data_IF_884899014395
#
_entry.id   IF_884899014395
#
_cell.length_a   1.000
_cell.length_b   1.000
_cell.length_c   1.000
_cell.angle_alpha   90.00
_cell.angle_beta   90.00
_cell.angle_gamma   90.00
#
_symmetry.space_group_name_H-M   'P 1'
#
loop_
_entity.id
_entity.type
_entity.pdbx_description
1 polymer ?
#
# COMPACT_ATOMS: atom_id res chain seq x y z
N UNK A 1 -2.03 8.12 25.58
CA UNK A 1 -3.04 8.94 26.29
C UNK A 1 -4.13 8.00 26.95
N UNK A 2 -4.05 8.01 27.89
CA UNK A 2 -5.09 7.18 28.89
C UNK A 2 -6.48 8.35 29.20
N UNK A 3 -7.39 7.53 28.97
CA UNK A 3 -8.88 7.97 29.30
C UNK A 3 -9.31 7.65 30.61
N UNK A 4 -9.60 8.58 31.96
CA UNK A 4 -10.58 8.01 32.86
C UNK A 4 -11.73 8.64 32.72
N UNK A 5 -12.56 7.52 33.00
CA UNK A 5 -14.17 7.89 32.94
C UNK A 5 -14.40 7.49 34.50
N UNK A 6 -15.07 8.89 34.98
CA UNK A 6 -15.69 8.86 36.40
C UNK A 6 -17.10 8.31 35.98
N UNK A 7 -17.53 7.15 36.94
CA UNK A 7 -19.30 7.26 37.58
C UNK A 7 -19.18 7.87 38.67
N UNK A 8 -21.19 7.86 38.67
CA UNK A 8 -21.54 8.71 39.73
C UNK A 8 -21.35 8.07 40.93
N UNK A 9 -21.19 6.60 40.89
CA UNK A 9 -20.94 5.96 42.49
C UNK A 9 -19.16 6.18 42.97
N UNK A 10 -18.72 7.17 42.50
CA UNK A 10 -17.39 7.48 42.99
C UNK A 10 -16.53 6.60 41.95
N UNK A 11 -16.35 5.46 41.53
CA UNK A 11 -16.04 4.81 40.65
C UNK A 11 -15.21 5.16 39.86
N UNK A 12 -13.93 4.88 38.82
CA UNK A 12 -12.81 5.29 37.81
C UNK A 12 -12.32 4.00 37.35
N UNK A 13 -12.91 4.08 35.68
CA UNK A 13 -12.22 2.87 34.88
C UNK A 13 -10.67 4.05 33.93
N UNK A 14 -9.78 3.57 34.31
CA UNK A 14 -8.94 3.84 33.72
C UNK A 14 -8.43 3.20 32.34
N UNK A 15 -9.22 3.36 31.02
CA UNK A 15 -8.31 2.90 29.97
C UNK A 15 -7.30 3.22 29.41
N UNK A 16 -6.90 2.60 28.71
CA UNK A 16 -5.71 3.33 28.21
C UNK A 16 -6.23 3.72 26.59
N UNK A 17 -6.61 4.63 26.23
CA UNK A 17 -6.89 5.67 24.71
C UNK A 17 -6.18 5.39 24.12
N UNK A 18 -4.82 4.81 23.98
CA UNK A 18 -4.53 3.71 23.06
C UNK A 18 -5.37 2.19 22.58
N UNK A 19 -5.77 2.60 21.45
CA UNK A 19 -6.52 1.27 21.10
C UNK A 19 -5.53 0.45 20.70
N UNK A 20 -5.80 -1.03 21.25
CA UNK A 20 -5.09 -1.79 21.22
C UNK A 20 -3.47 -1.79 20.39
N UNK A 21 -2.40 -1.57 21.38
CA UNK A 21 -1.50 -1.46 20.61
C UNK A 21 -1.24 -2.32 19.15
N UNK A 22 -0.60 -2.09 18.06
CA UNK A 22 -0.20 -3.09 16.96
C UNK A 22 0.32 -4.12 17.08
N UNK A 23 1.18 -4.28 18.14
CA UNK A 23 1.85 -5.98 18.86
C UNK A 23 0.79 -6.76 18.65
N UNK A 24 -1.04 -6.86 18.36
CA UNK A 24 -1.47 -7.98 18.63
C UNK A 24 -1.27 -8.61 17.11
N UNK A 25 -0.96 -9.74 17.40
CA UNK A 25 -0.64 -10.84 16.25
C UNK A 25 -1.77 -10.63 14.96
N UNK A 26 -2.74 -10.85 15.66
CA UNK A 26 -4.03 -10.29 14.38
C UNK A 26 -3.58 -8.78 13.40
N UNK A 27 -3.47 -7.67 13.90
CA UNK A 27 -2.82 -6.22 13.39
C UNK A 27 -1.48 -6.75 12.75
N UNK A 28 -0.71 -7.15 12.91
CA UNK A 28 0.65 -7.67 11.69
C UNK A 28 -0.04 -8.71 10.92
N UNK A 29 -1.40 -9.49 11.50
CA UNK A 29 -1.35 -10.70 9.86
C UNK A 29 -2.54 -10.27 9.37
N UNK A 30 -3.36 -9.27 9.91
CA UNK A 30 -4.25 -8.18 8.92
C UNK A 30 -3.15 -7.33 8.12
N UNK A 31 -2.34 -7.11 8.18
CA UNK A 31 -1.18 -5.95 7.29
C UNK A 31 -0.54 -6.95 6.65
N UNK A 32 0.45 -8.16 6.93
CA UNK A 32 0.81 -8.81 6.02
C UNK A 32 -0.76 -9.60 5.08
N UNK A 33 -1.48 -9.64 5.36
CA UNK A 33 -2.54 -10.28 4.58
C UNK A 33 -2.67 -9.02 3.35
N UNK A 34 -3.06 -7.78 3.84
CA UNK A 34 -3.19 -6.88 2.64
C UNK A 34 -2.11 -6.27 2.29
N UNK A 35 -1.09 -6.53 2.40
CA UNK A 35 0.78 -6.11 1.38
C UNK A 35 0.48 -7.43 0.53
N UNK A 36 0.45 -8.70 1.22
CA UNK A 36 0.37 -9.76 0.03
C UNK A 36 -0.65 -10.03 -1.04
N UNK A 37 -1.59 -9.31 -0.58
CA UNK A 37 -2.59 -8.92 -1.74
C UNK A 37 -2.11 -7.64 -3.00
N UNK A 38 -2.10 -6.89 -2.11
CA UNK A 38 -1.54 -5.80 -2.93
C UNK A 38 -0.28 -5.88 -4.08
N UNK A 39 0.76 -6.73 -3.19
CA UNK A 39 1.71 -6.91 -4.50
C UNK A 39 1.57 -8.05 -5.28
N UNK A 40 0.84 -8.77 -4.69
CA UNK A 40 0.13 -9.71 -5.89
C UNK A 40 -0.53 -8.96 -7.04
N UNK A 41 -1.00 -8.08 -6.71
CA UNK A 41 -2.37 -7.78 -7.75
C UNK A 41 -1.48 -6.66 -8.40
N UNK A 42 -0.54 -5.51 -7.77
CA UNK A 42 0.77 -4.90 -8.79
C UNK A 42 1.43 -5.54 -9.60
N UNK A 43 2.24 -7.00 -9.12
CA UNK A 43 2.99 -7.91 -10.52
C UNK A 43 2.23 -8.28 -11.37
N UNK A 44 1.04 -8.37 -10.98
CA UNK A 44 -0.19 -9.54 -12.06
C UNK A 44 0.18 -8.28 -12.90
N UNK A 45 -0.70 -7.58 -13.47
CA UNK A 45 -0.15 -6.11 -13.82
C UNK A 45 0.81 -5.78 -14.15
N UNK A 46 2.17 -5.67 -13.62
CA UNK A 46 3.00 -5.39 -14.24
C UNK A 46 2.90 -6.37 -15.58
N UNK A 47 3.08 -7.51 -14.77
CA UNK A 47 3.52 -8.78 -15.78
C UNK A 47 2.91 -8.66 -17.18
N UNK A 48 1.21 -8.16 -17.07
CA UNK A 48 0.27 -8.17 -18.25
C UNK A 48 0.47 -7.11 -18.94
N UNK A 49 0.85 -5.84 -18.67
CA UNK A 49 1.71 -4.94 -18.88
C UNK A 49 2.70 -5.15 -19.21
N UNK A 50 3.73 -5.39 -19.44
CA UNK A 50 4.92 -6.02 -19.88
C UNK A 50 4.89 -6.82 -21.09
N UNK A 51 3.22 -8.26 -21.00
CA UNK A 51 3.39 -8.70 -21.73
C UNK A 51 2.71 -7.98 -23.39
N UNK A 52 1.65 -7.24 -22.90
CA UNK A 52 1.06 -6.36 -23.68
C UNK A 52 2.10 -5.39 -24.56
N UNK A 53 2.59 -4.81 -24.18
CA UNK A 53 3.92 -3.59 -24.28
C UNK A 53 5.30 -4.52 -25.84
N UNK A 54 5.24 -5.83 -25.05
CA UNK A 54 6.40 -6.63 -25.74
C UNK A 54 8.08 -6.56 -25.45
N UNK A 55 7.70 -5.81 -23.88
CA UNK A 55 8.84 -5.40 -23.41
C UNK A 55 9.63 -6.36 -23.10
N UNK A 56 11.53 -5.99 -23.58
CA UNK A 56 12.17 -7.66 -23.31
C UNK A 56 12.91 -7.29 -21.65
N UNK A 57 13.07 -8.00 -21.36
CA UNK A 57 13.41 -8.32 -20.10
C UNK A 57 12.85 -8.28 -18.75
N UNK A 58 11.69 -8.81 -18.90
CA UNK A 58 10.61 -8.97 -17.93
C UNK A 58 10.60 -8.86 -16.55
N UNK A 59 11.68 -10.11 -16.52
CA UNK A 59 11.66 -10.74 -15.28
C UNK A 59 12.68 -9.52 -14.01
N UNK A 60 13.58 -8.69 -15.31
CA UNK A 60 14.28 -7.90 -14.01
C UNK A 60 13.45 -6.57 -13.78
N UNK A 61 11.98 -6.34 -14.82
CA UNK A 61 11.56 -5.08 -14.78
C UNK A 61 10.60 -5.53 -13.00
N UNK A 62 10.10 -6.77 -13.18
CA UNK A 62 9.26 -7.42 -12.48
C UNK A 62 10.17 -7.09 -10.95
N UNK A 63 11.36 -7.92 -10.89
CA UNK A 63 11.71 -7.35 -9.56
C UNK A 63 12.08 -6.18 -9.23
N UNK A 64 12.48 -5.13 -10.08
CA UNK A 64 12.20 -3.49 -9.84
C UNK A 64 11.02 -3.04 -9.06
N UNK A 65 10.11 -3.35 -10.05
CA UNK A 65 8.81 -3.14 -9.17
C UNK A 65 8.59 -3.89 -7.97
N UNK A 66 8.70 -5.17 -7.80
CA UNK A 66 8.93 -5.76 -6.57
C UNK A 66 9.63 -4.72 -5.36
N UNK A 67 10.66 -4.29 -5.81
CA UNK A 67 11.36 -4.01 -4.67
C UNK A 67 10.90 -2.44 -4.64
N UNK A 68 10.36 -2.04 -5.20
CA UNK A 68 9.88 -0.17 -5.31
C UNK A 68 8.81 -0.64 -4.42
N UNK A 69 7.96 -1.49 -4.76
CA UNK A 69 6.64 -1.56 -3.70
C UNK A 69 6.44 -1.99 -2.40
N UNK A 70 7.68 -2.62 -2.16
CA UNK A 70 8.24 -2.90 -0.89
C UNK A 70 9.04 -2.21 -0.18
N UNK A 71 9.45 -0.97 -0.68
CA UNK A 71 9.99 0.29 0.15
C UNK A 71 8.75 1.45 0.02
N UNK A 72 7.82 1.31 -1.34
CA UNK A 72 7.18 2.59 -1.52
C UNK A 72 5.86 2.32 -0.19
N UNK A 73 5.32 0.90 -0.49
CA UNK A 73 4.00 0.75 0.44
C UNK A 73 4.03 1.04 2.41
N UNK A 74 5.25 0.96 2.79
CA UNK A 74 5.15 1.42 4.15
C UNK A 74 5.70 2.40 4.30
N UNK A 75 6.19 3.35 2.96
CA UNK A 75 6.28 4.29 3.28
C UNK A 75 4.82 5.06 3.42
N UNK A 76 3.78 5.01 2.01
CA UNK A 76 2.45 5.16 1.99
C UNK A 76 1.59 5.19 3.41
N UNK A 77 1.67 4.11 4.07
CA UNK A 77 1.03 3.53 4.93
C UNK A 77 1.93 4.17 6.65
N UNK A 78 2.64 4.01 6.76
CA UNK A 78 3.37 4.57 7.80
C UNK A 78 3.82 6.09 8.17
N UNK A 79 4.04 6.74 6.94
CA UNK A 79 4.66 7.97 6.95
C UNK A 79 3.57 9.10 6.55
N UNK A 80 2.68 8.87 5.16
CA UNK A 80 1.55 9.42 4.57
C UNK A 80 1.02 9.43 5.23
N UNK A 81 -0.41 8.77 5.95
CA UNK A 81 -1.47 8.24 6.54
C UNK A 81 -1.12 8.47 8.16
N UNK A 82 -0.05 8.09 8.74
CA UNK A 82 0.19 8.21 10.34
C UNK A 82 0.55 10.19 10.53
N UNK A 83 1.26 10.45 9.47
CA UNK A 83 1.42 12.21 9.65
C UNK A 83 0.44 13.15 9.41
N UNK A 84 -0.62 12.79 8.04
CA UNK A 84 -1.32 13.68 7.34
C UNK A 84 -2.85 13.12 7.43
N UNK A 85 -3.19 12.18 8.60
CA UNK A 85 -4.18 11.39 7.90
C UNK A 85 -4.99 11.11 6.98
N UNK A 86 -6.47 11.49 6.73
CA UNK A 86 -7.42 11.02 5.38
C UNK A 86 -6.26 11.61 4.09
N UNK A 87 -5.84 13.12 4.10
CA UNK A 87 -4.95 13.76 3.05
C UNK A 87 -3.76 13.04 2.35
N UNK A 88 -3.02 12.03 3.84
CA UNK A 88 -2.12 11.02 3.96
C UNK A 88 -2.22 10.04 2.61
N UNK A 89 -3.19 9.57 2.51
CA UNK A 89 -4.26 8.77 1.75
C UNK A 89 -3.58 9.23 -0.24
N UNK A 90 -4.24 10.00 -0.09
CA UNK A 90 -3.90 10.71 -1.66
C UNK A 90 -2.71 11.55 -1.95
N UNK A 91 -1.82 12.17 -0.87
CA UNK A 91 -0.48 12.39 -1.43
C UNK A 91 0.62 10.86 -1.50
N UNK A 92 0.18 10.14 -0.48
CA UNK A 92 0.56 8.93 -0.21
C UNK A 92 0.93 7.61 -1.59
N UNK A 93 -0.66 8.06 -2.42
CA UNK A 93 -0.34 7.27 -3.85
C UNK A 93 0.03 8.39 -4.93
N UNK A 94 -0.06 9.48 -4.50
CA UNK A 94 1.03 10.29 -5.74
C UNK A 94 2.72 9.86 -5.68
N UNK A 95 3.07 9.80 -4.38
CA UNK A 95 4.16 9.33 -4.36
C UNK A 95 4.85 7.75 -4.48
N UNK A 96 3.36 7.03 -4.36
CA UNK A 96 4.12 5.67 -4.55
C UNK A 96 4.29 5.72 -6.24
N UNK A 97 3.19 5.99 -6.88
CA UNK A 97 3.07 6.23 -8.48
C UNK A 97 4.00 6.66 -9.18
N UNK A 98 4.87 8.05 -8.56
CA UNK A 98 6.08 8.77 -9.02
C UNK A 98 7.27 7.69 -8.47
N UNK A 99 7.10 7.74 -7.49
CA UNK A 99 8.84 6.90 -6.59
C UNK A 99 8.87 5.45 -7.43
N UNK A 100 7.86 4.79 -7.67
CA UNK A 100 7.61 3.41 -8.50
C UNK A 100 8.03 3.73 -10.00
N UNK A 101 7.36 4.21 -10.15
CA UNK A 101 7.33 4.42 -12.06
C UNK A 101 8.70 5.43 -12.13
N UNK A 102 9.34 6.16 -11.33
CA UNK A 102 10.73 7.05 -11.34
C UNK A 102 11.86 5.51 -11.19
N UNK A 103 11.62 4.51 -10.00
CA UNK A 103 12.67 3.75 -9.59
C UNK A 103 12.89 2.54 -10.81
N UNK A 104 11.65 1.79 -11.39
CA UNK A 104 11.44 1.30 -12.46
C UNK A 104 11.80 1.38 -13.52
N UNK A 105 12.42 3.26 -13.94
CA UNK A 105 12.87 3.65 -15.17
C UNK A 105 14.08 3.79 -14.85
N UNK A 106 14.70 4.06 -13.51
CA UNK A 106 16.17 4.36 -13.69
C UNK A 106 17.18 3.26 -13.54
N UNK A 107 16.54 1.94 -12.93
CA UNK A 107 17.21 0.95 -12.77
C UNK A 107 17.11 -0.21 -14.72
N UNK A 108 15.56 0.78 -15.23
CA UNK A 108 15.36 0.01 -16.65
C UNK A 108 15.48 0.96 -18.31
N UNK A 109 16.31 2.03 -17.85
CA UNK A 109 16.23 3.05 -18.88
C UNK A 109 17.06 2.58 -20.37
N UNK A 110 17.74 1.64 -20.41
CA UNK A 110 18.01 0.97 -21.66
C UNK A 110 16.40 0.21 -22.05
N UNK A 111 15.68 -0.65 -21.36
CA UNK A 111 14.68 -1.35 -21.77
C UNK A 111 13.30 -0.64 -22.06
N UNK A 112 13.06 0.27 -21.24
CA UNK A 112 11.58 1.43 -20.99
C UNK A 112 11.95 2.37 -20.78
N UNK A 113 11.53 3.59 -21.49
CA UNK A 113 11.07 4.94 -21.60
C UNK A 113 10.40 4.97 -20.07
N UNK A 114 10.91 6.74 -19.58
CA UNK A 114 9.61 7.10 -18.48
C UNK A 114 8.33 7.01 -18.61
N UNK A 115 7.83 7.13 -20.03
CA UNK A 115 6.78 7.45 -19.92
C UNK A 115 5.89 6.02 -19.72
N UNK A 116 6.81 5.40 -20.12
CA UNK A 116 5.94 3.49 -20.02
C UNK A 116 6.18 3.43 -18.59
N UNK A 117 6.98 3.32 -18.17
CA UNK A 117 7.06 3.28 -16.27
C UNK A 117 6.28 3.69 -16.04
N UNK A 118 6.38 4.80 -15.86
CA UNK A 118 4.93 6.02 -15.55
C UNK A 118 3.62 5.61 -15.73
N UNK A 119 3.30 4.55 -16.78
CA UNK A 119 1.99 4.55 -17.22
C UNK A 119 1.83 3.11 -16.57
N UNK A 120 2.85 2.22 -16.40
CA UNK A 120 2.78 0.91 -15.70
C UNK A 120 2.55 1.13 -13.90
N UNK A 121 3.42 1.91 -13.59
CA UNK A 121 3.19 2.00 -12.13
C UNK A 121 1.77 2.73 -12.49
N UNK A 122 1.17 3.87 -12.63
CA UNK A 122 0.46 4.32 -12.74
C UNK A 122 -0.90 3.33 -12.83
N UNK A 123 -1.42 2.25 -13.51
CA UNK A 123 -2.05 1.46 -14.02
C UNK A 123 -1.60 0.06 -12.52
N UNK A 124 -0.95 0.00 -12.02
CA UNK A 124 -0.42 -1.07 -11.03
C UNK A 124 -1.01 -0.09 -9.44
N UNK A 125 -1.06 0.85 -9.64
CA UNK A 125 -1.57 1.62 -8.40
C UNK A 125 -3.33 1.73 -8.21
N UNK A 126 -4.01 2.29 -9.68
CA UNK A 126 -5.19 2.33 -10.05
C UNK A 126 -5.98 1.05 -9.53
N UNK A 127 -5.01 -0.17 -10.35
CA UNK A 127 -5.80 -1.44 -9.96
C UNK A 127 -5.67 -2.28 -8.35
N UNK A 128 -4.63 -1.93 -7.79
CA UNK A 128 -4.56 -2.00 -6.19
C UNK A 128 -5.47 -1.49 -5.58
N UNK A 129 -5.47 -0.10 -5.51
CA UNK A 129 -7.04 0.94 -5.12
C UNK A 129 -8.50 0.07 -5.50
N UNK A 130 -8.47 0.06 -6.89
CA UNK A 130 -9.85 -0.69 -7.11
C UNK A 130 -9.52 -1.76 -6.93
N UNK A 131 -9.49 -3.24 -6.45
CA UNK A 131 -9.14 -4.30 -5.90
C UNK A 131 -9.38 -4.61 -4.88
N UNK A 132 -8.37 -3.89 -3.74
CA UNK A 132 -8.48 -3.60 -2.27
C UNK A 132 -9.26 -2.92 -1.79
N UNK A 133 -9.76 -2.15 -2.40
CA UNK A 133 -11.45 -1.78 -2.31
C UNK A 133 -12.63 -2.27 -2.01
N UNK A 134 -12.70 -3.26 -3.18
CA UNK A 134 -13.48 -4.26 -3.55
C UNK A 134 -13.52 -5.20 -1.85
N UNK A 135 -12.08 -5.57 -2.21
CA UNK A 135 -11.72 -6.63 -1.35
C UNK A 135 -12.30 -5.77 0.50
N UNK A 136 -12.16 -4.71 0.51
CA UNK A 136 -12.75 -4.11 1.55
C UNK A 136 -13.90 -3.91 2.03
N UNK A 137 -14.92 -3.48 0.53
CA UNK A 137 -16.18 -3.52 0.99
C UNK A 137 -17.37 -4.83 1.12
N UNK A 138 -16.36 -5.61 0.54
CA UNK A 138 -16.85 -7.34 1.04
C UNK A 138 -16.82 -7.74 2.14
N UNK A 139 -15.28 -7.49 2.91
CA UNK A 139 -15.26 -7.50 4.49
C UNK A 139 -16.52 -6.77 5.16
N UNK A 140 -16.33 -5.75 4.49
CA UNK A 140 -17.30 -5.00 5.92
C UNK A 140 -18.87 -5.14 5.35
N UNK A 141 -19.11 -5.92 4.22
CA UNK A 141 -20.68 -6.56 4.49
C UNK A 141 -20.94 -7.55 4.92
N UNK A 142 -19.79 -8.64 4.72
CA UNK A 142 -20.25 -10.13 5.75
C UNK A 142 -19.00 -10.19 6.38
N UNK A 143 -18.13 -9.64 6.99
CA UNK A 143 -17.24 -10.02 8.43
C UNK A 143 -17.82 -9.20 9.47
#
# INVERSE_FOLDING_TARGET
MYYARLYPDGSATIANGRGPAPTDLTTLGIFAAALALTFAIELSVAFLYLHITKIKNKVRILITAALANVVSLPIVWFVFVILLGAAGYVLGEIFAVAFEGYAIYYFNKKAMKLKSAMTMSLAMNIASVILGGIVLFLLLLYG
#
